data_IF_033376736072
#
_entry.id   IF_033376736072
#
_cell.length_a   1.000
_cell.length_b   1.000
_cell.length_c   1.000
_cell.angle_alpha   90.00
_cell.angle_beta   90.00
_cell.angle_gamma   90.00
#
_symmetry.space_group_name_H-M   'P 1'
#
loop_
_entity.id
_entity.type
_entity.pdbx_description
1 polymer ?
#
# COMPACT_ATOMS: atom_id res chain seq x y z
N UNK A 1 -20.05 8.24 -7.44
CA UNK A 1 -19.40 7.05 -6.73
C UNK A 1 -20.26 6.85 -5.16
N UNK A 2 -20.49 5.57 -5.59
CA UNK A 2 -20.87 5.04 -4.26
C UNK A 2 -19.86 4.17 -3.49
N UNK A 3 -20.10 3.89 -1.89
CA UNK A 3 -19.16 3.68 -1.06
C UNK A 3 -19.89 2.74 -0.13
N UNK A 4 -19.33 1.44 -0.42
CA UNK A 4 -19.56 0.13 0.52
C UNK A 4 -18.24 -0.10 1.28
N UNK A 5 -19.20 -0.82 2.19
CA UNK A 5 -18.08 -1.30 3.34
C UNK A 5 -18.63 -2.52 4.05
N UNK A 6 -17.40 -3.20 4.08
CA UNK A 6 -17.07 -4.88 4.45
C UNK A 6 -17.93 -4.73 5.57
N UNK A 7 -18.53 -5.45 6.16
CA UNK A 7 -18.88 -6.60 7.23
C UNK A 7 -18.02 -6.17 8.09
N UNK A 8 -17.35 -7.43 8.06
CA UNK A 8 -16.20 -7.89 8.88
C UNK A 8 -15.13 -6.34 9.23
N UNK A 9 -15.17 -5.43 8.74
CA UNK A 9 -14.53 -3.80 8.66
C UNK A 9 -15.83 -3.19 9.86
N UNK A 10 -16.47 -2.85 9.59
CA UNK A 10 -17.58 -2.11 10.45
C UNK A 10 -18.02 -3.01 11.65
N UNK A 11 -18.24 -4.17 11.49
CA UNK A 11 -18.16 -5.15 12.65
C UNK A 11 -17.00 -4.51 13.84
N UNK A 12 -15.75 -4.98 13.40
CA UNK A 12 -14.25 -4.52 14.12
C UNK A 12 -14.21 -3.67 14.19
N UNK A 13 -14.34 -2.51 13.54
CA UNK A 13 -14.35 -0.97 14.30
C UNK A 13 -15.20 -0.65 15.32
N UNK A 14 -16.36 -0.83 15.73
CA UNK A 14 -16.94 -1.03 16.10
C UNK A 14 -17.02 -1.21 17.72
N UNK A 15 -16.28 -2.37 17.46
CA UNK A 15 -15.98 -3.49 18.84
C UNK A 15 -14.87 -2.64 19.28
N UNK A 16 -14.11 -2.39 18.50
CA UNK A 16 -12.85 -1.71 18.85
C UNK A 16 -12.80 -0.59 19.63
N UNK A 17 -13.65 -0.19 19.00
CA UNK A 17 -13.79 1.39 19.65
C UNK A 17 -14.60 1.74 21.21
N UNK A 18 -15.36 0.25 21.19
CA UNK A 18 -16.19 0.49 22.42
C UNK A 18 -15.64 -0.09 23.71
N UNK A 19 -14.18 -1.15 22.77
CA UNK A 19 -13.47 -1.62 24.31
C UNK A 19 -12.12 -0.84 24.36
N UNK A 20 -12.39 0.52 23.43
CA UNK A 20 -11.11 1.82 23.84
C UNK A 20 -12.06 2.43 24.84
N UNK A 21 -13.47 2.74 24.81
CA UNK A 21 -14.40 3.76 25.67
C UNK A 21 -14.51 3.00 26.91
N UNK A 22 -14.88 1.60 27.12
CA UNK A 22 -14.34 0.98 28.26
C UNK A 22 -13.40 1.43 28.68
N UNK A 23 -12.30 1.05 28.49
CA UNK A 23 -11.26 1.25 28.95
C UNK A 23 -10.83 2.56 29.45
N UNK A 24 -11.37 3.67 28.92
CA UNK A 24 -11.10 4.36 29.71
C UNK A 24 -12.44 5.12 30.68
N UNK A 25 -13.03 4.51 30.84
CA UNK A 25 -14.54 4.16 31.61
C UNK A 25 -15.59 4.79 31.17
N UNK A 26 -15.71 5.13 30.02
CA UNK A 26 -17.09 5.71 29.08
C UNK A 26 -17.81 4.44 28.57
N UNK A 27 -18.98 4.15 29.43
CA UNK A 27 -19.73 3.23 28.99
C UNK A 27 -20.95 3.36 28.24
N UNK A 28 -21.00 4.66 27.53
CA UNK A 28 -22.10 5.27 27.31
C UNK A 28 -22.07 4.75 25.76
N UNK A 29 -21.27 4.11 25.02
CA UNK A 29 -21.46 3.55 23.47
C UNK A 29 -21.84 2.28 24.08
N UNK A 30 -21.35 1.42 25.04
CA UNK A 30 -21.41 -0.04 25.57
C UNK A 30 -23.36 0.46 26.01
N UNK A 31 -23.69 0.65 26.38
CA UNK A 31 -24.99 1.13 27.05
C UNK A 31 -25.51 1.26 25.72
N UNK A 32 -25.54 1.83 24.74
CA UNK A 32 -26.63 2.30 23.47
C UNK A 32 -26.03 1.10 22.95
N UNK A 33 -25.63 0.20 22.73
CA UNK A 33 -25.14 -1.08 21.38
C UNK A 33 -25.71 -2.32 22.08
N UNK A 34 -25.64 -2.64 23.90
CA UNK A 34 -26.85 -3.42 24.18
C UNK A 34 -28.32 -2.92 24.25
N UNK A 35 -28.54 -1.51 24.36
CA UNK A 35 -30.14 -1.53 24.00
C UNK A 35 -30.85 -1.94 22.82
N UNK A 36 -29.64 -1.74 21.27
CA UNK A 36 -29.86 -2.11 19.97
C UNK A 36 -29.87 -3.77 19.72
N UNK A 37 -28.70 -4.01 20.45
CA UNK A 37 -28.72 -5.67 20.16
C UNK A 37 -29.46 -6.44 20.88
N UNK A 38 -29.59 -6.11 22.21
CA UNK A 38 -30.82 -7.02 22.89
C UNK A 38 -32.44 -7.44 22.23
N UNK A 39 -32.32 -6.87 21.20
CA UNK A 39 -34.21 -7.21 20.30
C UNK A 39 -33.73 -8.36 19.13
N UNK A 40 -31.97 -7.93 19.09
CA UNK A 40 -31.62 -8.75 17.60
C UNK A 40 -31.29 -10.07 18.40
N UNK A 41 -31.04 -10.80 19.34
CA UNK A 41 -30.77 -12.10 20.04
C UNK A 41 -32.66 -12.58 20.28
N UNK A 42 -33.67 -11.64 20.18
CA UNK A 42 -34.92 -12.39 19.75
C UNK A 42 -35.58 -12.86 19.04
N UNK A 43 -34.56 -13.14 17.48
CA UNK A 43 -35.04 -13.13 16.05
C UNK A 43 -34.71 -14.86 16.31
N UNK A 44 -35.88 -15.29 15.59
CA UNK A 44 -35.63 -17.17 15.81
C UNK A 44 -34.75 -17.59 14.16
N UNK A 45 -35.04 -16.99 13.43
CA UNK A 45 -34.25 -17.06 12.20
C UNK A 45 -32.88 -16.56 11.80
N UNK A 46 -31.81 -17.60 11.81
CA UNK A 46 -30.01 -16.77 11.68
C UNK A 46 -29.77 -15.89 10.95
N UNK A 47 -30.09 -16.65 9.89
CA UNK A 47 -29.78 -15.42 8.56
C UNK A 47 -30.35 -14.33 8.58
N UNK A 48 -31.93 -13.86 9.29
CA UNK A 48 -32.69 -12.77 9.78
C UNK A 48 -31.77 -11.77 10.25
N UNK A 49 -31.13 -12.78 11.44
CA UNK A 49 -30.60 -12.46 12.90
C UNK A 49 -29.47 -11.87 12.18
N UNK A 50 -28.55 -12.75 11.48
CA UNK A 50 -27.38 -11.71 10.73
C UNK A 50 -27.32 -11.30 10.35
N UNK A 51 -28.04 -10.82 9.11
CA UNK A 51 -28.90 -9.47 8.24
C UNK A 51 -28.87 -8.14 9.29
N UNK A 52 -29.80 -8.16 10.08
CA UNK A 52 -29.99 -7.40 11.50
C UNK A 52 -28.52 -6.57 12.13
N UNK A 53 -27.73 -7.69 12.45
CA UNK A 53 -26.37 -7.19 12.81
C UNK A 53 -25.32 -6.55 12.02
N UNK A 54 -25.43 -7.04 10.76
CA UNK A 54 -24.71 -6.26 9.59
C UNK A 54 -25.43 -4.56 9.40
N UNK A 55 -27.06 -4.60 9.16
CA UNK A 55 -27.26 -3.46 9.67
C UNK A 55 -26.93 -2.35 10.65
N UNK A 56 -26.55 -2.76 11.70
CA UNK A 56 -26.74 -2.31 13.10
C UNK A 56 -25.30 -1.99 13.14
N UNK A 57 -24.55 -2.85 12.44
CA UNK A 57 -23.03 -2.51 12.67
C UNK A 57 -22.58 -1.03 11.58
N UNK A 58 -22.71 -1.43 10.71
CA UNK A 58 -22.79 -0.03 9.37
C UNK A 58 -23.90 0.81 10.01
N UNK A 59 -24.49 0.79 11.04
CA UNK A 59 -25.19 2.24 11.02
C UNK A 59 -24.22 2.69 12.55
N UNK A 60 -23.86 1.88 13.39
CA UNK A 60 -23.03 2.67 14.24
C UNK A 60 -21.35 3.09 13.21
N UNK A 61 -21.08 2.25 12.78
CA UNK A 61 -19.76 2.75 12.39
C UNK A 61 -20.42 3.95 11.36
N UNK A 62 -21.31 4.31 10.40
CA UNK A 62 -21.86 5.35 9.63
C UNK A 62 -22.03 6.43 10.35
N UNK A 63 -22.99 6.46 11.41
CA UNK A 63 -23.55 7.73 12.14
C UNK A 63 -23.36 7.81 13.44
N UNK A 64 -23.33 6.62 14.40
CA UNK A 64 -22.83 7.14 15.72
C UNK A 64 -21.51 7.28 15.94
N UNK A 65 -20.60 6.27 15.12
CA UNK A 65 -19.06 7.10 15.12
C UNK A 65 -18.57 8.46 13.93
N UNK A 66 -19.46 8.37 13.34
CA UNK A 66 -18.93 9.60 12.18
C UNK A 66 -18.16 9.24 11.14
N UNK A 67 -17.33 7.80 10.57
CA UNK A 67 -17.00 7.59 9.76
C UNK A 67 -17.37 7.06 8.56
N UNK A 68 -18.70 7.44 7.99
CA UNK A 68 -19.17 7.41 6.62
C UNK A 68 -18.78 8.88 6.21
N UNK A 69 -19.28 10.26 6.67
CA UNK A 69 -18.78 11.90 6.95
C UNK A 69 -17.04 11.49 6.71
N UNK A 70 -16.41 11.38 7.35
CA UNK A 70 -15.37 11.37 7.60
C UNK A 70 -14.63 10.64 6.41
N UNK A 71 -14.92 9.29 5.81
CA UNK A 71 -14.47 9.10 4.50
C UNK A 71 -15.13 9.59 3.17
N UNK A 72 -16.11 10.43 3.85
CA UNK A 72 -16.45 11.04 2.49
C UNK A 72 -15.84 12.41 2.07
N UNK A 73 -15.64 12.62 3.28
CA UNK A 73 -15.04 14.29 2.75
C UNK A 73 -13.37 13.88 2.35
N UNK A 74 -12.30 12.56 2.54
CA UNK A 74 -11.80 12.33 2.43
C UNK A 74 -11.54 12.01 0.39
N UNK A 75 -12.98 11.41 0.43
CA UNK A 75 -12.67 10.81 -1.20
C UNK A 75 -13.17 12.35 -2.18
N UNK A 76 -13.71 13.33 -1.82
CA UNK A 76 -14.19 14.63 -2.03
C UNK A 76 -12.76 15.65 -2.27
N UNK A 77 -11.37 14.96 -1.61
CA UNK A 77 -10.53 15.73 -2.21
C UNK A 77 -9.86 15.43 -3.49
N UNK A 78 -10.24 13.86 -4.19
CA UNK A 78 -10.23 13.22 -5.42
C UNK A 78 -11.21 13.80 -6.27
N UNK A 79 -11.69 14.72 -6.52
CA UNK A 79 -12.76 14.77 -7.46
C UNK A 79 -12.24 13.89 -9.02
N UNK A 80 -11.08 13.88 -9.45
CA UNK A 80 -10.93 13.25 -11.02
C UNK A 80 -10.84 11.90 -10.39
N UNK A 81 -11.88 11.34 -9.78
CA UNK A 81 -11.92 9.45 -9.06
C UNK A 81 -13.81 9.51 -10.20
N UNK A 82 -14.06 10.96 -9.75
CA UNK A 82 -16.33 10.89 -10.01
C UNK A 82 -16.45 10.36 -11.15
N UNK A 83 -15.93 10.68 -12.23
CA UNK A 83 -16.18 10.27 -13.43
C UNK A 83 -15.34 8.59 -13.61
N UNK A 84 -14.66 8.51 -13.01
CA UNK A 84 -14.00 6.91 -13.28
C UNK A 84 -14.67 5.82 -12.28
N UNK A 85 -14.75 5.95 -11.50
CA UNK A 85 -15.38 5.32 -10.22
C UNK A 85 -16.73 5.17 -10.11
N UNK A 86 -17.28 3.81 -10.24
CA UNK A 86 -18.54 3.92 -10.06
C UNK A 86 -18.25 3.49 -8.52
N UNK A 87 -17.66 2.66 -7.68
CA UNK A 87 -17.85 1.90 -6.65
C UNK A 87 -16.84 1.80 -5.95
N UNK A 88 -16.57 2.58 -4.89
CA UNK A 88 -15.71 1.74 -4.00
C UNK A 88 -15.90 1.21 -2.45
N UNK A 89 -15.46 0.23 -2.64
CA UNK A 89 -15.32 -0.68 -1.57
C UNK A 89 -14.06 -0.82 -0.72
N UNK A 90 -15.03 -1.15 0.62
CA UNK A 90 -13.45 -0.54 1.71
C UNK A 90 -13.84 -1.73 2.58
N UNK A 91 -12.59 -2.52 2.80
CA UNK A 91 -12.41 -3.69 3.41
C UNK A 91 -11.67 -3.90 4.54
N UNK A 92 -11.75 -4.75 5.10
CA UNK A 92 -10.35 -4.91 6.77
C UNK A 92 -9.26 -5.65 5.31
N UNK A 93 -8.32 -5.11 5.61
CA UNK A 93 -7.15 -5.68 6.11
C UNK A 93 -6.45 -6.45 6.58
N UNK A 94 -6.33 -7.35 6.63
CA UNK A 94 -5.27 -8.51 7.44
C UNK A 94 -4.19 -8.71 6.85
N UNK A 95 -3.61 -8.38 6.07
CA UNK A 95 -2.49 -8.92 5.39
C UNK A 95 -1.52 -7.84 4.52
N UNK A 96 -1.65 -6.82 4.60
CA UNK A 96 -1.53 -4.89 4.25
C UNK A 96 -0.98 -5.56 2.70
N UNK A 97 -2.25 -5.50 2.22
CA UNK A 97 -2.29 -5.73 0.46
C UNK A 97 -3.02 -4.16 0.44
N UNK A 98 -2.74 -3.29 -1.03
CA UNK A 98 -2.70 -2.53 -1.35
C UNK A 98 -3.91 -2.35 -2.04
N UNK A 99 -4.28 -1.06 -2.19
CA UNK A 99 -5.84 -1.29 -3.33
C UNK A 99 -5.55 -1.79 -4.77
N UNK A 100 -6.87 -2.21 -5.06
CA UNK A 100 -7.01 -2.98 -6.53
C UNK A 100 -7.74 -2.23 -7.37
N UNK A 101 -7.90 -2.33 -8.21
CA UNK A 101 -8.75 -2.02 -9.23
C UNK A 101 -9.49 -3.46 -9.75
N UNK A 102 -10.57 -3.47 -9.41
CA UNK A 102 -11.96 -4.53 -9.62
C UNK A 102 -12.06 -4.77 -11.44
N UNK A 103 -12.17 -5.64 -12.06
CA UNK A 103 -12.51 -6.09 -13.47
C UNK A 103 -14.26 -5.62 -13.47
N UNK A 104 -14.29 -5.13 -14.53
CA UNK A 104 -15.99 -4.65 -15.26
C UNK A 104 -16.88 -6.20 -15.38
N UNK A 105 -17.79 -5.53 -14.32
CA UNK A 105 -18.72 -7.15 -15.11
C UNK A 105 -19.76 -7.39 -16.04
N UNK A 106 -19.44 -8.00 -17.12
CA UNK A 106 -19.81 -8.12 -18.50
C UNK A 106 -21.13 -7.38 -18.69
N UNK A 107 -21.76 -7.42 -17.73
CA UNK A 107 -23.19 -6.25 -17.95
C UNK A 107 -23.35 -5.36 -17.66
N UNK A 108 -22.17 -4.27 -17.40
CA UNK A 108 -21.80 -2.90 -16.90
C UNK A 108 -21.78 -2.23 -18.31
N UNK A 109 -22.56 -0.94 -19.09
CA UNK A 109 -22.59 -0.40 -19.79
C UNK A 109 -22.02 0.56 -20.29
N UNK A 110 -21.60 1.33 -18.86
CA UNK A 110 -20.12 2.36 -18.22
C UNK A 110 -18.59 2.10 -18.62
N UNK A 111 -17.66 2.97 -18.71
CA UNK A 111 -16.52 2.95 -18.85
C UNK A 111 -15.80 3.03 -17.01
N UNK A 112 -16.87 3.07 -16.16
CA UNK A 112 -16.79 3.15 -14.73
C UNK A 112 -15.81 1.82 -13.91
N UNK A 113 -14.84 2.05 -13.17
CA UNK A 113 -14.31 0.89 -12.71
C UNK A 113 -14.80 0.72 -11.52
N UNK A 114 -14.91 -0.25 -10.37
CA UNK A 114 -15.23 -0.49 -9.48
C UNK A 114 -13.73 -0.73 -8.87
N UNK A 115 -13.67 0.20 -7.62
CA UNK A 115 -12.24 0.18 -6.88
C UNK A 115 -12.59 -0.76 -5.43
N UNK A 116 -11.60 -1.68 -5.06
CA UNK A 116 -11.27 -2.04 -3.64
C UNK A 116 -10.13 -1.56 -3.32
N UNK A 117 -10.37 -1.11 -1.72
CA UNK A 117 -9.56 -0.41 -0.85
C UNK A 117 -9.48 -1.07 0.39
N UNK A 118 -8.50 -1.66 1.22
CA UNK A 118 -8.10 -2.47 1.99
C UNK A 118 -7.43 -1.64 3.26
N UNK A 119 -8.12 -1.09 4.32
CA UNK A 119 -7.84 -0.66 5.54
C UNK A 119 -8.03 -1.31 6.48
N UNK A 120 -6.71 -0.92 7.53
CA UNK A 120 -6.62 -1.68 8.93
C UNK A 120 -7.42 -1.56 10.02
N UNK A 121 -8.35 -2.27 10.99
CA UNK A 121 -9.21 -1.81 11.85
C UNK A 121 -8.37 -0.50 12.94
N UNK A 122 -6.92 -0.63 13.12
CA UNK A 122 -6.38 -0.08 13.87
C UNK A 122 -5.59 1.17 13.69
N UNK A 123 -6.03 1.56 12.08
CA UNK A 123 -6.32 2.76 11.47
C UNK A 123 -7.13 4.03 12.07
N UNK A 124 -8.41 3.16 12.19
CA UNK A 124 -9.68 3.76 12.98
C UNK A 124 -9.65 4.66 14.18
N UNK A 125 -8.72 3.72 15.13
CA UNK A 125 -8.47 4.84 16.24
C UNK A 125 -7.86 6.17 16.57
N UNK A 126 -7.18 6.59 15.55
CA UNK A 126 -7.06 8.00 14.80
C UNK A 126 -7.07 8.53 13.69
N UNK A 127 -8.45 9.41 13.66
CA UNK A 127 -8.85 10.07 12.46
C UNK A 127 -7.90 10.73 11.61
N UNK A 128 -6.81 11.19 11.89
CA UNK A 128 -5.84 11.45 11.39
C UNK A 128 -4.56 10.10 10.25
N UNK A 129 -4.78 9.14 11.24
CA UNK A 129 -3.83 8.10 10.49
C UNK A 129 -4.59 7.77 9.69
N UNK A 130 -6.60 7.23 9.88
CA UNK A 130 -7.41 7.00 8.63
C UNK A 130 -7.26 7.99 7.51
N UNK A 131 -7.07 9.05 8.03
CA UNK A 131 -7.19 10.21 6.87
C UNK A 131 -5.46 10.20 5.91
N UNK A 132 -4.30 9.87 6.19
CA UNK A 132 -3.29 9.45 5.79
C UNK A 132 -3.44 8.31 4.65
N UNK A 133 -3.82 7.32 5.40
CA UNK A 133 -3.99 5.84 5.07
C UNK A 133 -5.13 5.88 3.54
N UNK A 134 -6.05 6.40 3.77
CA UNK A 134 -7.28 6.68 2.41
C UNK A 134 -6.88 7.36 1.61
N UNK A 135 -5.85 8.57 1.97
CA UNK A 135 -5.41 9.56 0.91
C UNK A 135 -4.15 8.81 0.02
N UNK A 136 -3.14 7.55 0.30
CA UNK A 136 -2.23 7.50 0.03
C UNK A 136 -3.10 6.04 -0.66
N UNK A 137 -3.57 5.16 -0.35
CA UNK A 137 -4.62 4.36 -1.27
C UNK A 137 -5.31 4.81 -2.74
N UNK A 138 -5.87 6.25 -2.35
CA UNK A 138 -6.31 6.97 -3.84
C UNK A 138 -5.52 7.65 -4.52
N UNK A 139 -4.16 7.71 -4.07
CA UNK A 139 -3.27 8.21 -5.07
C UNK A 139 -3.27 6.88 -6.54
N UNK A 140 -2.56 5.51 -4.95
CA UNK A 140 -2.73 5.07 -6.11
C UNK A 140 -3.67 4.67 -7.08
N UNK A 141 -4.83 4.63 -6.92
CA UNK A 141 -6.18 4.34 -7.64
C UNK A 141 -6.26 5.24 -8.78
N UNK A 142 -5.48 6.77 -8.15
CA UNK A 142 -5.72 7.50 -9.57
C UNK A 142 -4.42 7.39 -10.58
N UNK A 143 -3.49 7.04 -10.03
CA UNK A 143 -2.49 6.76 -10.98
C UNK A 143 -2.89 5.01 -11.53
N UNK A 144 -3.48 3.97 -11.39
CA UNK A 144 -3.93 3.22 -11.95
C UNK A 144 -5.08 3.15 -12.39
N UNK A 145 -5.79 4.61 -12.86
CA UNK A 145 -6.60 4.90 -13.50
C UNK A 145 -6.41 6.06 -14.52
N UNK A 146 -4.44 6.31 -14.68
CA UNK A 146 -3.81 7.41 -15.66
C UNK A 146 -3.65 6.52 -16.05
N UNK A 147 -3.57 7.21 -17.57
CA UNK A 147 -3.45 6.34 -18.86
C UNK A 147 -1.85 6.75 -19.16
N UNK A 148 -1.29 8.20 -18.87
CA UNK A 148 -0.10 8.71 -18.74
C UNK A 148 0.67 8.09 -17.89
N UNK A 149 0.76 7.19 -16.74
CA UNK A 149 0.65 6.49 -16.01
C UNK A 149 1.14 5.10 -16.68
N UNK A 150 0.26 4.54 -17.24
CA UNK A 150 0.31 3.45 -17.89
C UNK A 150 0.17 2.40 -16.85
N UNK A 151 -0.69 2.16 -15.98
CA UNK A 151 -0.46 1.00 -14.94
C UNK A 151 -1.22 -0.38 -15.99
N UNK A 152 0.15 -1.35 -15.45
CA UNK A 152 -0.50 -2.73 -16.20
C UNK A 152 -0.36 -3.75 -14.98
N UNK A 153 -0.95 -4.82 -14.52
CA UNK A 153 -0.51 -5.99 -13.66
C UNK A 153 0.32 -6.67 -13.75
N UNK A 154 0.67 -6.73 -15.14
CA UNK A 154 1.46 -7.95 -15.60
C UNK A 154 2.82 -7.84 -15.04
N UNK A 155 3.81 -8.67 -14.44
CA UNK A 155 5.39 -8.72 -14.00
C UNK A 155 5.30 -9.37 -15.11
N UNK A 156 6.33 -9.15 -15.94
CA UNK A 156 7.48 -10.74 -16.89
C UNK A 156 8.49 -11.01 -16.23
N UNK A 157 8.67 -12.13 -15.40
CA UNK A 157 9.51 -12.38 -15.22
C UNK A 157 10.21 -14.31 -15.39
N UNK A 158 11.20 -14.77 -15.17
CA UNK A 158 11.71 -15.75 -15.51
C UNK A 158 10.79 -16.87 -14.74
N UNK A 159 10.79 -16.23 -13.36
CA UNK A 159 9.91 -17.70 -11.99
C UNK A 159 9.15 -16.66 -11.13
N UNK A 160 8.28 -16.85 -11.12
CA UNK A 160 7.56 -16.81 -9.22
C UNK A 160 8.31 -16.00 -8.21
N UNK A 161 9.35 -16.59 -8.22
CA UNK A 161 10.46 -16.35 -7.02
C UNK A 161 10.97 -14.05 -7.45
N UNK A 162 11.33 -14.82 -8.63
CA UNK A 162 11.74 -13.06 -9.30
C UNK A 162 10.77 -12.06 -9.03
N UNK A 163 9.73 -12.75 -10.02
CA UNK A 163 8.14 -11.58 -10.27
C UNK A 163 7.83 -11.32 -8.29
N UNK A 164 7.76 -12.36 -7.36
CA UNK A 164 7.65 -11.39 -5.98
C UNK A 164 8.29 -10.63 -5.75
N UNK A 165 9.76 -10.82 -5.96
CA UNK A 165 10.87 -9.75 -5.55
C UNK A 165 10.78 -8.41 -6.15
N UNK A 166 10.79 -8.75 -7.50
CA UNK A 166 9.96 -7.90 -8.49
C UNK A 166 8.64 -6.97 -7.90
N UNK A 167 7.63 -7.68 -7.45
CA UNK A 167 6.36 -7.03 -6.87
C UNK A 167 6.63 -6.04 -5.30
N UNK A 168 7.70 -7.02 -4.62
CA UNK A 168 7.83 -6.23 -3.57
C UNK A 168 8.61 -4.91 -3.96
N UNK A 169 9.77 -4.64 -4.71
CA UNK A 169 10.09 -3.83 -4.79
C UNK A 169 9.38 -2.77 -5.32
N UNK A 170 8.40 -3.19 -6.25
CA UNK A 170 7.90 -1.96 -7.29
C UNK A 170 6.48 -1.72 -6.24
N UNK A 171 5.93 -2.40 -5.22
CA UNK A 171 5.47 -1.63 -4.07
C UNK A 171 6.30 -0.66 -3.59
N UNK A 172 7.17 -0.66 -3.00
CA UNK A 172 8.05 0.18 -2.08
C UNK A 172 8.31 1.45 -2.51
N UNK A 173 8.90 1.34 -3.96
CA UNK A 173 9.28 2.56 -4.40
C UNK A 173 7.76 3.79 -5.19
N UNK A 174 6.76 2.74 -5.54
CA UNK A 174 5.29 3.46 -5.74
C UNK A 174 4.94 4.18 -4.57
N UNK A 175 4.85 3.37 -3.25
CA UNK A 175 4.56 4.20 -2.06
C UNK A 175 5.63 4.99 -1.40
N UNK A 176 6.74 4.92 -2.14
CA UNK A 176 8.15 6.60 -1.66
C UNK A 176 7.45 7.31 -2.70
N UNK A 177 6.84 7.16 -4.59
CA UNK A 177 6.44 7.90 -4.91
C UNK A 177 4.84 8.73 -4.38
N UNK A 178 3.94 8.01 -3.83
CA UNK A 178 2.85 8.59 -3.80
C UNK A 178 3.12 9.22 -2.05
N UNK A 179 4.18 9.00 -1.29
CA UNK A 179 4.09 9.84 0.07
C UNK A 179 5.03 10.80 -0.47
N UNK A 180 5.83 10.79 -1.78
CA UNK A 180 6.67 12.20 -2.00
C UNK A 180 5.83 13.49 -2.40
N UNK A 181 4.68 12.78 -3.55
CA UNK A 181 3.84 13.80 -3.86
C UNK A 181 3.06 14.09 -3.15
N UNK A 182 2.52 13.17 -2.11
CA UNK A 182 1.60 14.09 -1.05
C UNK A 182 2.05 14.76 0.36
N UNK A 183 3.29 14.42 0.06
CA UNK A 183 4.50 16.02 0.52
C UNK A 183 4.61 17.29 0.08
N UNK A 184 5.02 16.45 -1.18
CA UNK A 184 5.09 17.99 -2.52
C UNK A 184 3.38 18.83 -2.59
N UNK A 185 1.90 17.96 -2.00
CA UNK A 185 1.06 18.94 -1.97
C UNK A 185 0.57 19.73 -0.61
N UNK A 186 1.51 19.32 0.61
CA UNK A 186 1.31 19.86 1.62
C UNK A 186 0.38 18.97 3.08
N UNK A 187 0.37 17.45 1.87
CA UNK A 187 -0.68 16.58 3.17
C UNK A 187 0.34 15.71 3.79
N UNK A 188 -0.19 15.49 4.93
CA UNK A 188 0.48 14.42 5.72
C UNK A 188 0.14 12.80 5.38
N UNK A 189 1.45 12.32 5.25
CA UNK A 189 1.95 11.11 4.65
C UNK A 189 1.74 9.33 6.19
N UNK A 190 1.85 8.54 5.78
CA UNK A 190 1.64 7.48 6.53
C UNK A 190 3.58 7.36 6.94
N UNK A 191 4.22 7.84 6.17
CA UNK A 191 5.71 7.45 6.61
C UNK A 191 6.56 8.91 6.04
N UNK A 192 7.02 9.33 7.00
CA UNK A 192 8.06 10.21 6.91
C UNK A 192 9.02 10.15 5.30
N UNK A 193 10.11 11.38 5.16
CA UNK A 193 11.07 11.06 4.24
C UNK A 193 12.02 10.07 4.51
N UNK A 194 12.36 10.11 5.98
CA UNK A 194 13.48 9.06 6.57
C UNK A 194 13.26 7.56 6.39
N UNK A 195 12.15 7.52 6.71
CA UNK A 195 11.64 5.97 6.78
C UNK A 195 11.70 5.54 5.51
N UNK A 196 11.18 6.41 4.35
CA UNK A 196 11.38 6.09 2.97
C UNK A 196 12.60 5.98 2.38
N UNK A 197 13.71 6.53 2.92
CA UNK A 197 15.01 6.84 2.58
C UNK A 197 15.62 5.53 3.25
N UNK A 198 15.07 5.07 4.10
CA UNK A 198 15.60 3.56 4.88
C UNK A 198 15.00 2.56 4.10
N UNK A 199 13.67 2.52 3.96
CA UNK A 199 13.17 1.20 3.01
C UNK A 199 13.83 1.59 1.00
N UNK A 200 13.89 2.32 0.88
CA UNK A 200 15.13 2.97 -0.90
C UNK A 200 16.43 2.38 -0.13
N UNK A 201 17.21 2.81 1.06
CA UNK A 201 18.44 2.49 0.93
C UNK A 201 18.30 0.37 1.17
N UNK A 202 17.55 0.02 1.86
CA UNK A 202 17.49 -1.44 1.84
C UNK A 202 17.45 -1.96 0.60
N UNK A 203 16.25 -1.83 -0.40
CA UNK A 203 16.63 -2.22 -1.62
C UNK A 203 17.48 -2.57 -2.27
N UNK A 204 18.36 -0.86 -2.55
CA UNK A 204 19.81 -0.89 -3.19
C UNK A 204 21.00 -1.15 -2.16
N UNK A 205 20.66 -2.03 -1.22
CA UNK A 205 21.62 -1.74 -0.14
C UNK A 205 23.72 -2.40 -1.03
N UNK A 206 23.50 -2.51 -2.05
CA UNK A 206 24.93 -2.88 -3.07
C UNK A 206 25.27 -1.63 -3.73
N UNK A 207 24.60 -0.48 -3.53
CA UNK A 207 24.89 0.53 -4.43
C UNK A 207 25.31 1.56 -3.48
N UNK A 208 26.94 2.51 -3.64
CA UNK A 208 27.12 3.27 -2.25
C UNK A 208 26.29 3.91 -1.90
N UNK A 209 26.86 4.57 -0.37
CA UNK A 209 25.71 5.09 0.70
C UNK A 209 25.22 6.86 -0.23
N UNK A 210 26.85 7.47 -0.50
CA UNK A 210 26.34 8.50 -0.99
C UNK A 210 25.36 8.78 -2.65
N UNK A 211 25.86 8.00 -3.00
CA UNK A 211 25.17 7.39 -4.44
C UNK A 211 23.14 6.98 -4.04
N UNK A 212 23.46 6.39 -3.12
CA UNK A 212 21.85 6.10 -2.64
C UNK A 212 20.79 7.54 -2.02
N UNK A 213 21.68 8.25 -1.45
CA UNK A 213 21.18 9.34 -0.97
C UNK A 213 20.38 10.19 -2.31
N UNK A 214 22.04 10.49 -3.58
CA UNK A 214 21.32 11.61 -4.67
C UNK A 214 20.45 10.79 -5.34
N UNK A 215 20.51 9.21 -5.52
CA UNK A 215 19.48 8.57 -6.13
C UNK A 215 18.00 8.55 -5.37
N UNK A 216 17.89 8.72 -4.01
CA UNK A 216 16.75 8.99 -3.79
C UNK A 216 16.12 10.48 -3.79
N UNK A 217 17.16 11.27 -3.35
CA UNK A 217 16.71 12.75 -3.40
C UNK A 217 15.91 13.39 -4.86
N UNK A 218 16.67 12.64 -5.93
CA UNK A 218 16.13 12.83 -7.43
C UNK A 218 14.84 11.78 -7.47
N UNK A 219 14.90 10.77 -7.20
CA UNK A 219 13.35 9.77 -7.11
C UNK A 219 12.10 10.63 -5.89
N UNK A 220 12.48 11.18 -5.59
CA UNK A 220 11.90 11.92 -4.70
C UNK A 220 11.27 13.05 -4.92
N UNK A 221 12.27 14.20 -6.28
CA UNK A 221 12.28 15.45 -6.45
C UNK A 221 11.23 15.40 -7.54
N UNK A 222 10.85 13.81 -7.94
CA UNK A 222 9.98 13.84 -9.24
C UNK A 222 8.94 14.09 -9.59
N UNK A 223 8.56 15.10 -10.48
CA UNK A 223 6.87 15.00 -10.67
C UNK A 223 6.19 14.06 -11.44
N UNK A 224 6.31 13.62 -12.31
CA UNK A 224 5.60 12.43 -12.50
C UNK A 224 6.20 11.16 -13.17
N UNK A 225 6.20 10.09 -13.05
CA UNK A 225 6.74 8.68 -12.84
C UNK A 225 5.71 8.45 -13.69
N UNK A 226 6.31 7.44 -14.89
CA UNK A 226 5.08 5.86 -15.36
C UNK A 226 5.65 4.68 -14.17
N UNK A 227 4.41 3.87 -14.31
CA UNK A 227 4.56 2.42 -14.10
C UNK A 227 5.60 1.85 -14.94
N UNK A 228 5.73 2.08 -16.04
CA UNK A 228 7.31 1.46 -16.74
C UNK A 228 8.24 1.49 -15.95
N UNK A 229 8.38 3.29 -15.55
CA UNK A 229 9.72 3.80 -14.79
C UNK A 229 9.75 3.02 -13.29
N UNK A 230 9.12 2.84 -12.85
CA UNK A 230 9.06 2.02 -11.82
C UNK A 230 9.42 0.65 -11.79
N UNK A 231 8.77 -0.04 -12.64
CA UNK A 231 9.06 -1.40 -12.70
C UNK A 231 10.67 -1.50 -13.24
N UNK A 232 10.79 -0.96 -14.65
CA UNK A 232 12.10 -1.03 -14.43
C UNK A 232 13.52 -1.05 -13.43
N UNK A 233 12.67 0.39 -12.58
CA UNK A 233 14.10 0.48 -10.98
C UNK A 233 13.51 -0.64 -10.39
N UNK A 234 12.97 -1.46 -10.17
CA UNK A 234 12.48 -2.74 -9.30
C UNK A 234 13.20 -3.73 -9.79
N UNK A 235 13.16 -4.29 -11.57
CA UNK A 235 13.92 -4.94 -11.80
C UNK A 235 15.38 -5.08 -12.07
N UNK A 236 16.02 -3.50 -12.49
CA UNK A 236 17.19 -3.45 -13.40
C UNK A 236 17.92 -2.34 -12.29
N UNK A 237 19.06 -2.69 -11.24
CA UNK A 237 19.75 -1.86 -10.07
C UNK A 237 20.68 -1.39 -11.36
N UNK A 238 21.40 -1.74 -12.15
CA UNK A 238 22.22 -0.68 -12.41
C UNK A 238 21.74 0.09 -13.43
N UNK A 239 20.23 -0.18 -14.29
CA UNK A 239 19.66 0.91 -14.98
C UNK A 239 19.05 1.76 -14.27
N UNK A 240 18.44 1.35 -13.12
CA UNK A 240 18.18 1.91 -12.08
C UNK A 240 19.67 3.45 -11.33
N UNK A 241 20.45 3.03 -11.55
CA UNK A 241 21.73 3.93 -11.18
C UNK A 241 22.39 4.64 -12.23
N UNK A 242 22.35 4.31 -13.61
CA UNK A 242 22.23 5.11 -14.91
C UNK A 242 21.62 6.04 -15.08
N UNK A 243 20.37 5.94 -14.28
CA UNK A 243 18.94 6.69 -14.88
C UNK A 243 19.05 8.23 -13.63
N UNK A 244 19.26 7.28 -12.40
CA UNK A 244 18.83 7.95 -11.63
C UNK A 244 20.22 8.95 -10.73
N UNK A 245 21.35 8.14 -10.94
CA UNK A 245 22.83 9.08 -10.32
C UNK A 245 23.47 10.34 -11.59
N UNK A 246 22.47 10.96 -12.04
CA UNK A 246 22.99 12.06 -12.66
C UNK A 246 24.00 11.98 -12.81
N UNK A 247 24.78 11.91 -14.19
CA UNK A 247 25.90 12.22 -14.26
C UNK A 247 27.11 12.53 -13.23
N UNK A 248 27.48 11.58 -12.31
CA UNK A 248 28.30 11.48 -11.40
C UNK A 248 29.69 11.32 -12.78
N UNK A 249 29.81 12.13 -12.78
CA UNK A 249 31.43 12.61 -13.65
C UNK A 249 32.10 11.50 -12.98
N UNK A 250 33.00 10.63 -13.87
CA UNK A 250 33.88 9.91 -12.90
C UNK A 250 34.03 9.07 -11.55
N UNK A 251 33.14 8.41 -11.70
CA UNK A 251 33.20 7.38 -10.61
C UNK A 251 33.26 5.81 -11.78
N UNK A 252 34.42 5.54 -12.09
CA UNK A 252 34.61 3.98 -12.30
C UNK A 252 34.33 3.38 -11.77
N UNK A 253 32.70 2.68 -12.79
CA UNK A 253 32.27 1.28 -11.75
C UNK A 253 33.31 0.56 -12.04
N UNK A 254 34.10 0.43 -10.60
CA UNK A 254 35.41 -0.11 -10.59
C UNK A 254 34.76 -1.62 -10.89
N UNK A 255 35.04 -2.25 -11.75
CA UNK A 255 35.44 -3.59 -12.08
C UNK A 255 35.53 -4.56 -10.86
N UNK A 256 34.56 -4.96 -9.99
CA UNK A 256 34.58 -5.16 -8.91
C UNK A 256 35.73 -6.10 -8.46
N UNK A 257 36.74 -5.95 -8.29
CA UNK A 257 38.15 -6.84 -7.82
C UNK A 257 38.01 -7.90 -8.61
N UNK A 258 38.93 -7.88 -9.66
CA UNK A 258 39.39 -8.89 -10.74
C UNK A 258 39.40 -9.91 -9.53
N UNK A 259 39.09 -10.85 -9.19
CA UNK A 259 38.58 -11.95 -8.22
C UNK A 259 40.51 -12.87 -8.45
N UNK A 260 41.38 -12.38 -7.13
CA UNK A 260 42.57 -13.16 -7.28
C UNK A 260 42.43 -14.68 -8.10
N UNK A 261 42.83 -14.90 -9.54
CA UNK A 261 43.15 -16.35 -9.72
C UNK A 261 43.05 -16.99 -8.84
N UNK A 262 42.47 -18.01 -8.05
CA UNK A 262 42.32 -18.72 -6.95
C UNK A 262 43.91 -19.87 -7.73
N UNK A 263 45.01 -19.31 -6.55
CA UNK A 263 45.93 -20.38 -7.17
C UNK A 263 46.13 -21.33 -7.39
N UNK A 264 46.00 -22.81 -7.99
CA UNK A 264 45.97 -23.48 -8.04
C UNK A 264 46.50 -24.24 -6.76
N UNK A 265 45.14 -25.03 -6.07
CA UNK A 265 45.62 -25.44 -4.53
C UNK A 265 44.76 -24.97 -3.33
N UNK A 266 44.40 -23.88 -3.54
CA UNK A 266 43.81 -23.30 -2.31
C UNK A 266 42.26 -23.95 -2.21
N UNK A 267 42.36 -24.67 -0.66
CA UNK A 267 41.15 -25.04 -0.35
C UNK A 267 40.05 -24.20 -0.50
N UNK A 268 39.13 -24.81 -0.60
CA UNK A 268 37.63 -24.39 -1.06
C UNK A 268 37.06 -23.79 -0.09
N UNK A 269 36.30 -22.48 -0.40
CA UNK A 269 35.73 -21.56 1.04
C UNK A 269 34.65 -22.15 1.59
N UNK A 270 34.08 -23.08 1.12
CA UNK A 270 32.64 -23.46 1.22
C UNK A 270 32.88 -25.08 2.24
N UNK A 271 33.77 -25.76 2.01
CA UNK A 271 34.41 -26.93 2.93
C UNK A 271 35.44 -27.44 2.81
N UNK A 272 36.66 -26.57 2.68
CA UNK A 272 37.85 -26.59 3.25
C UNK A 272 38.09 -28.17 2.68
N UNK A 273 38.50 -28.93 1.93
CA UNK A 273 38.85 -29.63 1.07
C UNK A 273 39.66 -29.13 0.27
N UNK A 274 40.80 -30.13 -0.47
CA UNK A 274 41.95 -29.87 -0.89
C UNK A 274 41.48 -30.15 -2.36
N UNK A 275 41.03 -29.36 -3.73
CA UNK A 275 40.93 -30.33 -4.67
C UNK A 275 42.41 -30.33 -5.52
N UNK A 276 42.78 -31.38 -5.14
CA UNK A 276 43.42 -31.80 -6.88
C UNK A 276 43.45 -33.23 -7.38
N UNK A 277 43.89 -32.87 -8.83
CA UNK A 277 44.65 -34.18 -9.43
C UNK A 277 45.56 -33.11 -10.36
N UNK A 278 46.71 -33.61 -10.72
CA UNK A 278 47.51 -33.00 -11.72
C UNK A 278 46.80 -33.04 -12.88
#
# INVERSE_FOLDING_TARGET
MNIQYDTTLTEAVVRQEIEKRERKGDLSLLEEYHKKVDPIYEIDDVSDREDEFDILYEQFFLNNLGYGNLIKEILEEFPSLNDKVSDIYINRDLMREEANLMKKDSDDTGNLRKVKIKVRVETFDNTNELRKALRHELMHVKDMLDEDYGYDIKVSALNVTEENFIRDRYKILWDIYIDSRLTKEGRETIENKDKRFAWFSGIYKKVPYPQRVVMFDNFWGKERMTHKEILDMSTDMIKTVAVMGGNASDTELEEGEKKETQRHGTPCPLCQFPTYKW
#
